data_IF_884071944906
#
_entry.id   IF_884071944906
#
_cell.length_a   1.000
_cell.length_b   1.000
_cell.length_c   1.000
_cell.angle_alpha   90.00
_cell.angle_beta   90.00
_cell.angle_gamma   90.00
#
_symmetry.space_group_name_H-M   'P 1'
#
loop_
_entity.id
_entity.type
_entity.pdbx_description
1 polymer ?
#
# COMPACT_ATOMS: atom_id res chain seq x y z
N UNK A 1 -7.97 5.26 16.76
CA UNK A 1 -7.17 4.52 16.52
C UNK A 1 -7.83 2.87 16.83
N UNK A 2 -8.55 1.77 16.19
CA UNK A 2 -9.38 0.43 16.87
C UNK A 2 -8.35 -0.45 16.02
N UNK A 3 -7.71 -1.23 16.99
CA UNK A 3 -6.87 -2.38 16.37
C UNK A 3 -7.26 -3.18 15.36
N UNK A 4 -9.10 -3.51 15.67
CA UNK A 4 -9.84 -4.67 15.33
C UNK A 4 -9.70 -4.30 13.21
N UNK A 5 -9.73 -2.76 13.03
CA UNK A 5 -9.88 -2.65 11.94
C UNK A 5 -8.36 -3.05 11.15
N UNK A 6 -7.19 -2.39 11.57
CA UNK A 6 -6.05 -2.80 10.90
C UNK A 6 -5.98 -4.54 10.69
N UNK A 7 -6.49 -5.70 11.63
CA UNK A 7 -6.50 -6.66 10.96
C UNK A 7 -7.38 -6.81 10.05
N UNK A 8 -8.20 -6.59 9.85
CA UNK A 8 -9.40 -6.73 8.47
C UNK A 8 -8.13 -6.16 7.16
N UNK A 9 -7.36 -5.52 7.16
CA UNK A 9 -6.40 -5.36 6.43
C UNK A 9 -5.47 -5.86 6.35
N UNK A 10 -4.85 -6.64 6.73
CA UNK A 10 -3.98 -7.45 6.77
C UNK A 10 -3.73 -8.40 5.11
N UNK A 11 -2.44 -8.47 4.69
CA UNK A 11 -2.89 -9.07 3.32
C UNK A 11 -3.46 -7.74 2.38
N UNK A 12 -3.44 -7.02 2.78
CA UNK A 12 -3.67 -5.74 1.58
C UNK A 12 -2.41 -5.67 0.79
N UNK A 13 -2.24 -5.85 -0.61
CA UNK A 13 -1.13 -4.84 -1.36
C UNK A 13 -1.18 -3.65 -1.76
N UNK A 14 -2.26 -2.47 -1.73
CA UNK A 14 -2.18 -1.39 -1.79
C UNK A 14 -3.09 -1.03 -0.73
N UNK A 15 -2.42 0.03 0.44
CA UNK A 15 -3.14 0.71 1.42
C UNK A 15 -3.63 2.25 0.99
N UNK A 16 -4.83 2.17 0.87
CA UNK A 16 -5.19 4.06 0.90
C UNK A 16 -5.63 4.44 2.26
N UNK A 17 -4.87 5.42 2.84
CA UNK A 17 -5.07 6.22 4.32
C UNK A 17 -5.46 7.30 4.17
N UNK A 18 -6.56 7.94 4.75
CA UNK A 18 -6.60 9.45 5.67
C UNK A 18 -5.64 9.94 6.38
N UNK A 19 -4.91 11.23 5.96
CA UNK A 19 -3.93 11.37 6.74
C UNK A 19 -4.81 13.19 7.49
N UNK A 20 -5.03 13.23 8.58
CA UNK A 20 -5.72 14.52 9.35
C UNK A 20 -4.87 15.07 9.84
N UNK A 21 -3.56 14.74 10.69
CA UNK A 21 -2.71 15.23 11.34
C UNK A 21 -0.96 14.84 11.57
N UNK A 22 -0.42 16.18 10.86
CA UNK A 22 1.06 15.80 10.97
C UNK A 22 1.70 15.36 12.23
N UNK A 23 2.86 15.32 12.55
CA UNK A 23 3.55 14.48 13.69
C UNK A 23 3.46 15.31 14.48
N UNK A 24 3.18 15.10 15.95
CA UNK A 24 2.98 16.13 17.21
C UNK A 24 1.65 16.84 17.18
N UNK A 25 0.93 16.60 16.18
CA UNK A 25 -0.41 17.33 16.54
C UNK A 25 -1.14 15.81 16.89
N UNK A 26 -1.89 16.31 17.90
CA UNK A 26 -3.50 15.12 18.52
C UNK A 26 -4.35 15.92 17.82
N UNK A 27 -5.37 15.84 16.87
CA UNK A 27 -6.19 16.65 16.65
C UNK A 27 -7.81 14.66 15.98
N UNK A 28 -8.40 15.27 15.71
CA UNK A 28 -9.41 14.48 15.65
C UNK A 28 -8.92 13.51 14.54
N UNK A 29 -9.32 12.63 13.62
CA UNK A 29 -8.87 11.57 12.59
C UNK A 29 -7.07 10.68 12.86
N UNK A 30 -6.90 10.34 11.88
CA UNK A 30 -5.97 9.71 11.77
C UNK A 30 -4.28 10.30 11.65
N UNK A 31 -3.59 10.58 12.56
CA UNK A 31 -2.08 10.97 12.65
C UNK A 31 -0.99 10.24 12.19
N UNK A 32 0.16 10.75 11.63
CA UNK A 32 1.66 10.13 11.23
C UNK A 32 2.09 8.99 12.14
N UNK A 33 1.78 8.99 13.41
CA UNK A 33 2.37 7.98 14.40
C UNK A 33 1.62 6.67 13.71
N UNK A 34 -0.02 7.29 14.26
CA UNK A 34 -0.64 5.40 14.14
C UNK A 34 -0.89 4.87 12.57
N UNK A 35 -0.55 6.07 11.44
CA UNK A 35 -0.34 5.57 10.47
C UNK A 35 0.82 4.40 10.24
N UNK A 36 2.12 5.52 10.57
CA UNK A 36 3.03 4.17 10.82
C UNK A 36 2.73 2.92 11.38
N UNK A 37 2.37 3.02 12.86
CA UNK A 37 1.70 1.53 13.25
C UNK A 37 1.24 0.50 12.64
N UNK A 38 -0.25 1.34 11.81
CA UNK A 38 -0.79 0.74 10.89
C UNK A 38 0.10 0.19 9.66
N UNK A 39 0.74 0.63 9.30
CA UNK A 39 2.17 0.22 8.17
C UNK A 39 2.54 -0.51 8.46
N UNK A 40 3.44 -0.55 9.85
CA UNK A 40 4.07 -1.77 10.32
C UNK A 40 3.54 -3.28 10.75
N UNK A 41 2.01 -3.02 10.97
CA UNK A 41 1.66 -4.18 11.33
C UNK A 41 0.79 -4.80 10.00
N UNK A 42 0.67 -4.04 8.86
CA UNK A 42 -0.28 -4.68 7.43
C UNK A 42 0.92 -4.87 6.77
N UNK A 43 1.99 -4.29 6.64
CA UNK A 43 3.16 -4.43 5.72
C UNK A 43 2.51 -4.37 4.81
N UNK A 44 1.95 -3.04 3.64
CA UNK A 44 1.51 -3.10 2.47
C UNK A 44 2.68 -3.25 1.69
N UNK A 45 2.51 -3.56 -0.10
CA UNK A 45 3.14 -3.33 -0.86
C UNK A 45 3.60 -1.74 -1.10
N UNK A 46 2.45 -0.70 -1.15
CA UNK A 46 2.46 0.66 -1.51
C UNK A 46 0.95 0.95 -0.07
N UNK A 47 2.04 2.48 0.23
CA UNK A 47 0.50 2.82 0.97
C UNK A 47 0.32 4.00 0.04
N UNK A 48 -0.17 4.69 0.07
CA UNK A 48 -1.25 5.66 -0.27
C UNK A 48 -2.28 7.09 0.40
N UNK A 49 -1.72 8.00 0.89
CA UNK A 49 -1.93 9.11 1.91
C UNK A 49 -2.59 10.20 1.15
N UNK A 50 -3.62 10.51 1.89
CA UNK A 50 -5.09 11.06 0.75
C UNK A 50 -5.59 12.18 1.80
N UNK A 51 -6.64 12.83 1.50
CA UNK A 51 -7.59 13.96 1.93
C UNK A 51 -6.69 14.39 3.45
N UNK A 52 -5.39 15.78 2.76
CA UNK A 52 -4.77 15.97 3.85
C UNK A 52 -5.62 16.87 4.45
N UNK A 53 -5.40 16.61 6.11
CA UNK A 53 -5.94 17.87 7.20
C UNK A 53 -5.05 19.37 6.68
N UNK A 54 -5.55 20.17 7.09
CA UNK A 54 -4.72 21.60 7.28
C UNK A 54 -3.60 21.84 7.84
N UNK A 55 -3.27 21.04 8.50
CA UNK A 55 -1.90 20.62 9.66
C UNK A 55 -0.43 20.27 8.70
N UNK A 56 -1.07 19.18 7.83
CA UNK A 56 -0.44 18.98 6.97
C UNK A 56 -0.19 19.51 5.79
N UNK A 57 -0.97 20.13 5.09
CA UNK A 57 -0.97 21.07 4.14
C UNK A 57 0.81 22.58 4.77
N UNK A 58 0.33 22.40 5.93
CA UNK A 58 1.29 23.46 6.48
C UNK A 58 2.41 22.46 6.09
N UNK A 59 2.82 21.41 7.03
CA UNK A 59 3.96 20.67 6.58
C UNK A 59 4.18 20.13 5.47
N UNK A 60 4.05 19.84 4.16
CA UNK A 60 3.92 19.72 2.92
C UNK A 60 3.92 18.19 3.30
N UNK A 61 2.69 17.80 2.61
CA UNK A 61 2.19 16.62 2.44
C UNK A 61 3.49 15.60 2.07
N UNK A 62 4.37 15.95 0.79
CA UNK A 62 5.35 14.99 0.64
C UNK A 62 6.40 14.86 1.80
N UNK A 63 6.52 15.89 2.86
CA UNK A 63 7.76 15.53 3.62
C UNK A 63 7.31 14.67 4.36
N UNK A 64 5.92 14.69 5.28
CA UNK A 64 4.73 13.50 5.74
C UNK A 64 5.22 12.20 5.23
N UNK A 65 5.02 12.07 4.29
CA UNK A 65 5.31 11.07 3.27
C UNK A 65 6.18 10.29 3.58
N UNK A 66 7.21 10.75 3.10
CA UNK A 66 8.94 10.39 3.31
C UNK A 66 9.23 9.90 4.72
N UNK A 67 9.14 10.85 5.63
CA UNK A 67 8.92 10.84 7.27
C UNK A 67 8.14 9.43 7.74
N UNK A 68 7.07 9.28 6.81
CA UNK A 68 6.21 7.90 7.26
C UNK A 68 6.62 6.40 6.60
N UNK A 69 7.32 6.65 5.39
CA UNK A 69 8.22 5.67 4.67
C UNK A 69 9.28 5.55 5.48
N UNK A 70 10.50 6.32 6.03
CA UNK A 70 11.34 6.14 6.19
C UNK A 70 10.90 5.82 7.76
N UNK A 71 9.91 5.76 8.53
CA UNK A 71 9.74 4.95 10.11
C UNK A 71 8.88 4.06 9.85
N UNK A 72 8.26 3.59 8.97
CA UNK A 72 7.57 2.39 8.24
C UNK A 72 8.16 0.95 7.82
N UNK A 73 9.39 1.51 7.29
CA UNK A 73 10.16 0.94 5.81
C UNK A 73 9.27 0.20 4.73
N UNK A 74 7.80 1.01 4.38
CA UNK A 74 6.18 0.73 3.63
C UNK A 74 6.77 1.87 2.48
N UNK A 75 6.57 1.35 1.34
CA UNK A 75 6.82 2.28 0.44
C UNK A 75 5.32 3.22 0.65
N UNK A 76 5.63 5.08 0.63
CA UNK A 76 4.47 5.87 0.95
C UNK A 76 4.46 6.40 -0.17
N UNK A 77 3.57 6.97 -0.74
CA UNK A 77 2.92 8.46 -1.73
C UNK A 77 1.79 9.03 -1.40
N UNK A 78 2.30 10.23 -1.23
CA UNK A 78 1.50 11.48 -1.15
C UNK A 78 0.28 11.77 -2.76
N UNK A 79 -0.63 11.22 -2.50
CA UNK A 79 -1.76 11.34 -3.19
C UNK A 79 -1.73 13.21 -3.61
N UNK A 80 -2.04 13.29 -4.99
CA UNK A 80 -2.30 14.78 -5.70
C UNK A 80 -3.02 14.46 -6.32
N UNK A 81 -3.36 16.01 -6.80
CA UNK A 81 -4.88 16.00 -7.66
C UNK A 81 -4.47 15.31 -8.95
N UNK A 82 -4.99 14.94 -9.73
CA UNK A 82 -5.43 14.18 -10.84
C UNK A 82 -4.06 12.84 -10.67
N UNK A 83 -2.94 12.29 -9.64
CA UNK A 83 -2.41 11.42 -9.62
C UNK A 83 -3.49 10.46 -10.48
N UNK A 84 -2.21 9.68 -10.89
CA UNK A 84 -3.18 8.15 -11.81
C UNK A 84 -1.95 7.12 -11.32
N UNK A 85 -2.25 6.15 -10.68
CA UNK A 85 -1.40 4.60 -10.43
C UNK A 85 -2.07 3.75 -11.20
N UNK A 86 -0.50 3.28 -11.59
CA UNK A 86 -0.88 1.55 -12.01
C UNK A 86 -0.86 0.69 -11.32
N UNK A 87 -1.91 0.55 -10.71
CA UNK A 87 -1.64 -0.96 -9.82
C UNK A 87 -0.86 -2.29 -9.77
N UNK A 88 -0.71 -2.77 -10.63
CA UNK A 88 0.00 -3.85 -11.44
C UNK A 88 1.63 -3.59 -11.16
N UNK A 89 1.75 -2.11 -11.24
CA UNK A 89 3.50 -1.74 -10.94
C UNK A 89 3.73 -1.80 -9.37
N UNK A 90 2.99 -1.86 -8.83
CA UNK A 90 3.46 -2.00 -7.21
C UNK A 90 2.92 -3.73 -7.11
N UNK A 91 2.31 -4.30 -7.33
CA UNK A 91 2.14 -6.08 -7.18
C UNK A 91 3.44 -6.49 -6.83
N UNK A 92 4.03 -7.20 -5.43
CA UNK A 92 5.10 -7.57 -4.98
C UNK A 92 5.49 -8.46 -5.88
N UNK A 93 6.85 -8.63 -7.02
CA UNK A 93 7.49 -9.16 -8.01
C UNK A 93 7.04 -10.70 -8.06
N UNK A 94 7.31 -11.24 -6.36
CA UNK A 94 6.67 -12.61 -5.98
C UNK A 94 5.09 -13.11 -6.59
N UNK A 95 4.69 -11.98 -6.42
CA UNK A 95 2.82 -12.52 -7.08
C UNK A 95 2.77 -12.47 -8.38
N UNK A 96 3.88 -11.98 -9.49
CA UNK A 96 3.94 -11.70 -10.91
C UNK A 96 4.42 -13.78 -11.34
N UNK A 97 5.97 -13.69 -10.59
CA UNK A 97 6.41 -14.98 -10.96
C UNK A 97 5.67 -16.36 -11.13
N UNK A 98 5.18 -16.25 -9.54
CA UNK A 98 4.25 -17.14 -9.62
C UNK A 98 3.33 -17.35 -10.31
N UNK A 99 2.09 -16.35 -10.90
CA UNK A 99 1.32 -16.54 -12.16
C UNK A 99 1.60 -16.93 -13.04
N UNK A 100 2.80 -16.18 -13.94
CA UNK A 100 3.93 -16.77 -14.67
C UNK A 100 4.05 -17.82 -14.84
N UNK A 101 4.39 -18.76 -13.94
CA UNK A 101 5.43 -19.65 -13.64
C UNK A 101 3.53 -21.04 -13.54
N UNK A 102 2.82 -20.63 -13.29
CA UNK A 102 1.43 -21.13 -13.04
C UNK A 102 0.54 -21.21 -14.11
N UNK A 103 0.33 -20.27 -15.36
CA UNK A 103 0.30 -20.04 -16.56
C UNK A 103 1.03 -21.14 -17.43
N UNK A 104 1.93 -21.13 -17.04
CA UNK A 104 3.06 -21.48 -18.17
C UNK A 104 2.99 -22.87 -18.40
N UNK A 105 2.90 -23.80 -16.87
CA UNK A 105 3.07 -25.22 -16.66
C UNK A 105 2.00 -25.58 -17.06
N UNK A 106 0.66 -24.77 -16.93
CA UNK A 106 -1.10 -25.22 -17.35
C UNK A 106 -0.92 -25.35 -18.88
N UNK A 107 -0.21 -24.44 -19.40
CA UNK A 107 -0.21 -24.61 -21.14
C UNK A 107 0.96 -25.58 -21.51
N UNK A 108 2.04 -25.93 -21.09
CA UNK A 108 2.49 -27.61 -21.17
C UNK A 108 1.69 -28.44 -20.87
N UNK A 109 1.02 -28.90 -19.91
CA UNK A 109 0.48 -29.83 -19.48
C UNK A 109 -0.70 -30.03 -20.55
N UNK A 110 -1.65 -29.22 -21.12
CA UNK A 110 -2.77 -28.85 -22.17
C UNK A 110 -2.20 -29.73 -23.28
N UNK A 111 -0.42 -28.79 -23.67
CA UNK A 111 0.03 -29.23 -25.16
C UNK A 111 0.20 -30.79 -25.65
N UNK A 112 0.68 -31.32 -24.22
CA UNK A 112 1.20 -32.49 -24.04
C UNK A 112 -0.12 -33.64 -23.95
N UNK A 113 -1.24 -33.67 -23.46
CA UNK A 113 -2.43 -34.37 -23.75
C UNK A 113 -3.08 -33.87 -24.87
N UNK A 114 -2.94 -33.44 -25.93
CA UNK A 114 -3.34 -33.12 -27.26
C UNK A 114 -2.32 -33.56 -28.22
N UNK A 115 -1.14 -34.26 -27.57
CA UNK A 115 -0.38 -34.60 -29.09
C UNK A 115 -0.21 -36.28 -28.49
N UNK A 116 -1.25 -36.48 -27.45
CA UNK A 116 -1.18 -37.80 -27.27
C UNK A 116 -2.32 -38.61 -27.89
N UNK A 117 -3.21 -38.35 -28.45
CA UNK A 117 -5.11 -38.63 -28.73
C UNK A 117 -4.46 -38.29 -30.58
#
# INVERSE_FOLDING_TARGET
YNNEIADQYLRSNILILNLANSFGHTGEGLNSGDIIQILKKIKPDLAIITHYGKTILQSTPLYEAREIQRQSGVSVLAAKEGMKIDPTAYLGESKQKVLQFITKKTIETENQQNNQN
#
